data_IF_162841263207
#
_entry.id   IF_162841263207
#
_cell.length_a   1.000
_cell.length_b   1.000
_cell.length_c   1.000
_cell.angle_alpha   90.00
_cell.angle_beta   90.00
_cell.angle_gamma   90.00
#
_symmetry.space_group_name_H-M   'P 1'
#
loop_
_entity.id
_entity.type
_entity.pdbx_description
1 polymer ?
#
# COMPACT_ATOMS: atom_id res chain seq x y z
N UNK A 1 15.25 -3.80 -0.67
CA UNK A 1 16.25 -4.13 -1.50
C UNK A 1 15.66 -6.03 -2.06
N UNK A 2 15.97 -6.47 -2.87
CA UNK A 2 15.79 -7.95 -3.11
C UNK A 2 16.86 -8.57 -2.08
N UNK A 3 18.00 -8.24 -2.37
CA UNK A 3 19.27 -8.73 -2.25
C UNK A 3 19.75 -8.43 -1.00
N UNK A 4 19.76 -7.05 -0.24
CA UNK A 4 20.16 -6.46 0.84
C UNK A 4 18.88 -6.47 2.04
N UNK A 5 17.60 -6.97 1.64
CA UNK A 5 16.83 -6.53 2.57
C UNK A 5 16.30 -5.21 2.93
N UNK A 6 17.37 -4.43 2.40
CA UNK A 6 17.02 -2.53 2.76
C UNK A 6 16.07 -2.09 2.17
N UNK A 7 14.83 -1.18 3.37
CA UNK A 7 13.75 -0.36 2.90
C UNK A 7 14.12 0.90 2.06
N UNK A 8 14.05 0.24 0.80
CA UNK A 8 14.09 1.32 -0.08
C UNK A 8 12.97 2.60 0.16
N UNK A 9 11.61 2.19 0.28
CA UNK A 9 10.61 3.00 0.85
C UNK A 9 9.23 2.45 1.92
N UNK A 10 8.66 3.89 2.30
CA UNK A 10 8.08 2.77 3.37
C UNK A 10 6.98 4.37 3.33
N UNK A 11 5.41 3.95 3.27
CA UNK A 11 4.78 5.25 3.65
C UNK A 11 3.91 4.70 5.14
N UNK A 12 2.79 5.43 5.88
CA UNK A 12 1.61 5.46 7.10
C UNK A 12 0.75 5.10 6.16
N UNK A 13 -0.18 4.27 6.71
CA UNK A 13 -1.53 3.78 6.33
C UNK A 13 -2.44 4.57 7.05
N UNK A 14 -3.57 4.99 6.36
CA UNK A 14 -4.53 5.61 7.30
C UNK A 14 -5.03 4.93 8.27
N UNK A 15 -5.85 3.22 8.05
CA UNK A 15 -5.77 2.03 9.09
C UNK A 15 -4.56 0.94 8.97
N UNK A 16 -5.08 -0.24 9.60
CA UNK A 16 -4.38 -0.99 9.71
C UNK A 16 -4.11 -1.97 8.08
N UNK A 17 -2.56 -2.65 7.98
CA UNK A 17 -2.33 -2.73 6.15
C UNK A 17 -2.08 -4.09 6.58
N UNK A 18 -2.84 -5.13 7.08
CA UNK A 18 -2.92 -6.25 7.37
C UNK A 18 -3.55 -7.10 5.79
N UNK A 19 -4.05 -6.59 5.50
CA UNK A 19 -4.05 -7.26 4.01
C UNK A 19 -2.85 -7.33 3.01
N UNK A 20 -2.85 -8.48 2.32
CA UNK A 20 -2.13 -8.62 1.11
C UNK A 20 -1.70 -7.59 0.16
N UNK A 21 -0.65 -6.68 -0.19
CA UNK A 21 -0.65 -6.06 -1.07
C UNK A 21 -0.53 -6.88 -2.43
N UNK A 22 -1.38 -5.84 -3.95
CA UNK A 22 -1.26 -6.53 -4.57
C UNK A 22 -1.10 -5.67 -5.71
N UNK A 23 -0.45 -6.15 -7.61
CA UNK A 23 -0.27 -5.00 -8.16
C UNK A 23 -1.01 -5.45 -9.65
N UNK A 24 -1.22 -4.38 -10.01
CA UNK A 24 -2.32 -4.55 -11.40
C UNK A 24 -1.44 -3.48 -12.73
N UNK A 25 -1.57 -3.22 -13.46
CA UNK A 25 -1.51 -2.66 -14.58
C UNK A 25 -2.91 -1.88 -15.56
N UNK A 26 -2.92 -1.05 -15.70
CA UNK A 26 -3.93 -0.04 -16.21
C UNK A 26 -4.15 0.67 -17.07
N UNK A 27 -4.71 1.09 -18.60
CA UNK A 27 -4.31 2.22 -19.66
C UNK A 27 -2.47 2.53 -19.61
N UNK A 28 -1.33 1.17 -19.37
CA UNK A 28 -0.02 1.05 -19.56
C UNK A 28 0.50 1.71 -18.25
N UNK A 29 -0.08 1.70 -16.88
CA UNK A 29 0.45 2.60 -15.61
C UNK A 29 -0.09 1.29 -14.69
N UNK A 30 1.12 1.09 -14.04
CA UNK A 30 1.43 0.02 -12.65
C UNK A 30 1.04 0.45 -11.55
N UNK A 31 -0.15 0.18 -11.05
CA UNK A 31 -0.73 0.21 -9.64
C UNK A 31 0.28 -0.66 -8.32
N UNK A 32 0.43 -0.36 -7.11
CA UNK A 32 0.22 -1.12 -5.78
C UNK A 32 -0.68 -1.01 -5.38
N UNK A 33 -2.00 -1.69 -4.83
CA UNK A 33 -2.53 -1.19 -4.13
C UNK A 33 -2.77 -2.43 -2.67
N UNK A 34 -3.36 -1.47 -2.11
CA UNK A 34 -3.41 -2.41 -0.58
C UNK A 34 -4.86 -1.93 0.27
N UNK A 35 -5.56 -2.55 0.90
CA UNK A 35 -6.33 -2.10 1.53
C UNK A 35 -6.68 -2.52 3.00
N UNK A 36 -6.08 -0.94 3.84
CA UNK A 36 -5.98 -0.39 4.76
C UNK A 36 -7.35 -0.94 5.85
N UNK A 37 -7.57 -2.09 6.02
CA UNK A 37 -8.34 -2.60 6.72
C UNK A 37 -8.22 -2.37 8.26
N UNK A 38 -8.77 -1.47 9.29
CA UNK A 38 -8.11 -1.39 10.55
C UNK A 38 -9.23 -1.63 11.45
N UNK A 39 -9.10 -2.65 12.51
CA UNK A 39 -10.02 -2.80 13.60
C UNK A 39 -9.84 -2.81 15.02
N UNK A 40 -10.17 -2.26 15.89
CA UNK A 40 -9.88 -2.35 17.17
C UNK A 40 -8.97 -3.42 17.84
N UNK A 41 -9.78 -4.91 17.83
CA UNK A 41 -9.11 -6.08 17.95
C UNK A 41 -7.44 -6.06 17.52
N UNK A 42 -7.14 -5.68 16.04
CA UNK A 42 -5.96 -5.07 15.79
C UNK A 42 -5.23 -5.03 16.20
N UNK A 43 -4.97 -3.93 17.36
CA UNK A 43 -4.61 -2.90 17.63
C UNK A 43 -4.20 -1.91 16.83
N UNK A 44 -4.82 -1.73 15.83
CA UNK A 44 -4.59 -0.34 14.64
C UNK A 44 -6.07 0.58 14.91
N UNK A 45 -5.32 1.72 14.34
CA UNK A 45 -6.25 3.03 13.85
C UNK A 45 -7.47 1.87 12.93
N UNK A 46 -8.78 2.37 13.30
CA UNK A 46 -9.80 1.83 12.56
C UNK A 46 -10.28 2.46 11.84
N UNK A 47 -10.34 1.93 10.26
CA UNK A 47 -10.86 2.58 9.25
C UNK A 47 -10.61 1.32 7.80
N UNK A 48 -11.27 2.02 6.99
CA UNK A 48 -11.71 1.13 6.01
C UNK A 48 -11.11 2.37 4.48
N UNK A 49 -10.23 1.70 3.90
CA UNK A 49 -9.28 2.87 2.79
C UNK A 49 -8.47 2.13 1.74
N UNK A 50 -9.32 1.66 0.62
CA UNK A 50 -8.84 1.65 -0.41
C UNK A 50 -7.52 2.56 -1.07
N UNK A 51 -6.17 1.95 -0.73
CA UNK A 51 -4.67 3.11 -1.11
C UNK A 51 -4.29 2.57 -2.48
N UNK A 52 -3.87 3.07 -3.20
CA UNK A 52 -3.30 3.37 -4.49
C UNK A 52 -1.71 3.70 -4.82
N UNK A 53 -0.85 3.30 -4.91
CA UNK A 53 0.36 4.18 -5.27
C UNK A 53 0.83 4.03 -6.81
N UNK A 54 1.08 4.93 -7.48
CA UNK A 54 1.95 5.12 -8.54
C UNK A 54 3.13 5.76 -8.91
N UNK A 55 3.65 5.67 -9.62
CA UNK A 55 4.88 6.81 -9.75
C UNK A 55 4.50 7.98 -10.48
N UNK A 56 4.77 9.31 -10.19
CA UNK A 56 4.45 10.35 -11.02
C UNK A 56 4.39 10.09 -12.44
N UNK A 57 3.25 10.53 -13.67
CA UNK A 57 3.64 10.87 -14.59
C UNK A 57 4.48 11.89 -14.57
N UNK A 58 5.72 11.95 -15.73
CA UNK A 58 6.68 13.14 -16.17
C UNK A 58 5.09 13.36 -16.90
N UNK A 59 5.29 15.10 -17.09
CA UNK A 59 4.79 15.87 -17.39
C UNK A 59 4.84 16.15 -18.84
#
# INVERSE_FOLDING_TARGET
DMETGETLWSDVLPAGGQATPMTYEANGRQYLVIMAGGHHFMETPIGDALVAYALPQQQ
#
